data_IF_322121760814
#
_entry.id   IF_322121760814
#
_cell.length_a   1.000
_cell.length_b   1.000
_cell.length_c   1.000
_cell.angle_alpha   90.00
_cell.angle_beta   90.00
_cell.angle_gamma   90.00
#
_symmetry.space_group_name_H-M   'P 1'
#
loop_
_entity.id
_entity.type
_entity.pdbx_description
1 polymer ?
#
# COMPACT_ATOMS: atom_id res chain seq x y z
N UNK A 1 -3.42 -1.91 16.91
CA UNK A 1 -5.16 -1.42 16.84
C UNK A 1 -4.88 -0.51 15.38
N UNK A 2 -5.97 -0.90 14.68
CA UNK A 2 -6.03 -0.51 12.97
C UNK A 2 -6.95 0.96 12.95
N UNK A 3 -6.15 1.94 12.54
CA UNK A 3 -7.11 2.78 11.84
C UNK A 3 -7.11 2.76 10.05
N UNK A 4 -8.27 2.72 10.21
CA UNK A 4 -8.53 2.80 8.26
C UNK A 4 -9.16 3.90 7.94
N UNK A 5 -8.94 4.12 6.80
CA UNK A 5 -8.94 5.31 6.33
C UNK A 5 -9.80 5.15 4.57
N UNK A 6 -10.92 5.32 4.68
CA UNK A 6 -11.60 5.60 2.80
C UNK A 6 -11.26 7.07 2.44
N UNK A 7 -10.67 6.69 0.97
CA UNK A 7 -10.47 8.03 0.46
C UNK A 7 -11.78 8.38 0.19
N UNK A 8 -11.92 9.50 -0.17
CA UNK A 8 -13.42 10.06 -1.46
C UNK A 8 -13.21 9.46 -2.91
N UNK A 9 -13.80 9.02 -3.63
CA UNK A 9 -13.74 9.22 -4.96
C UNK A 9 -12.68 10.10 -5.76
N UNK A 10 -12.79 11.39 -5.62
CA UNK A 10 -11.90 12.50 -6.25
C UNK A 10 -10.41 12.39 -5.20
N UNK A 11 -10.60 12.31 -4.24
CA UNK A 11 -9.55 11.88 -3.19
C UNK A 11 -9.77 13.18 -2.58
N UNK A 12 -8.76 13.76 -1.47
CA UNK A 12 -8.85 14.94 -0.68
C UNK A 12 -8.74 16.11 -1.85
N UNK A 13 -9.36 17.06 -0.74
CA UNK A 13 -9.09 18.37 -1.99
C UNK A 13 -7.98 19.47 -1.73
N UNK A 14 -6.92 18.73 -0.49
CA UNK A 14 -5.81 19.29 -0.18
C UNK A 14 -4.96 17.91 0.03
N UNK A 15 -4.33 17.46 -0.76
CA UNK A 15 -3.36 16.39 -1.21
C UNK A 15 -2.14 17.15 0.24
N UNK A 16 -1.49 17.93 0.20
CA UNK A 16 -0.64 19.08 0.87
C UNK A 16 -0.85 18.47 2.32
N UNK A 17 -1.89 18.99 2.66
CA UNK A 17 -2.35 19.04 3.97
C UNK A 17 -2.71 17.49 4.62
N UNK A 18 -3.35 16.59 3.52
CA UNK A 18 -3.79 14.89 3.83
C UNK A 18 -2.41 14.73 3.83
N UNK A 19 -1.21 14.48 3.41
CA UNK A 19 0.20 13.87 3.80
C UNK A 19 0.61 14.66 4.80
N UNK A 20 0.36 15.47 5.38
CA UNK A 20 0.86 16.02 6.94
C UNK A 20 -0.01 15.41 7.67
N UNK A 21 -1.31 15.59 7.66
CA UNK A 21 -1.86 14.94 8.75
C UNK A 21 -1.41 13.57 8.74
N UNK A 22 -0.99 12.73 7.80
CA UNK A 22 -0.73 11.37 7.65
C UNK A 22 1.04 11.21 8.32
N UNK A 23 1.37 12.18 8.04
CA UNK A 23 2.73 11.83 8.55
C UNK A 23 2.66 11.91 10.22
N UNK A 24 1.57 13.40 10.38
CA UNK A 24 1.98 13.04 12.09
C UNK A 24 1.46 11.49 12.82
N UNK A 25 0.28 11.02 11.98
CA UNK A 25 -0.91 9.52 12.21
C UNK A 25 0.72 8.21 12.46
N UNK A 26 1.45 8.39 11.72
CA UNK A 26 2.35 7.78 10.95
C UNK A 26 3.16 7.82 12.60
N UNK A 27 3.97 8.81 12.78
CA UNK A 27 4.85 9.27 13.81
C UNK A 27 4.35 9.35 15.35
N UNK A 28 2.72 8.64 15.51
CA UNK A 28 2.16 8.80 16.77
C UNK A 28 1.43 7.41 16.72
N UNK A 29 1.79 6.21 16.06
CA UNK A 29 1.95 4.29 16.26
C UNK A 29 2.26 4.19 17.16
N UNK A 30 1.75 3.41 18.02
CA UNK A 30 1.88 2.58 18.90
C UNK A 30 2.90 1.69 18.32
N UNK A 31 3.28 0.83 18.89
CA UNK A 31 3.77 -0.83 18.66
C UNK A 31 2.32 -1.50 18.38
N UNK A 32 2.63 -2.47 17.03
CA UNK A 32 1.07 -2.96 16.20
C UNK A 32 0.22 -2.51 15.97
N UNK A 33 0.45 -1.15 15.93
CA UNK A 33 -0.78 -0.21 14.97
C UNK A 33 -0.33 -0.26 13.52
N UNK A 34 -1.48 -0.08 13.19
CA UNK A 34 -1.04 0.33 11.87
C UNK A 34 -2.21 1.12 10.88
N UNK A 35 -1.47 2.06 10.11
CA UNK A 35 -3.27 3.12 9.20
C UNK A 35 -2.96 1.88 8.19
N UNK A 36 -4.44 2.21 7.66
CA UNK A 36 -5.22 1.30 6.13
C UNK A 36 -5.87 2.40 5.67
N UNK A 37 -5.00 3.02 4.29
CA UNK A 37 -5.72 3.54 3.68
C UNK A 37 -6.35 2.58 2.17
N UNK A 38 -7.58 2.60 2.06
CA UNK A 38 -8.52 2.52 0.76
C UNK A 38 -8.81 3.12 -0.22
N UNK A 39 -9.05 3.04 -1.44
CA UNK A 39 -9.76 3.76 -2.74
C UNK A 39 -10.89 3.09 -2.86
N UNK A 40 -11.60 3.07 -2.19
CA UNK A 40 -13.38 2.00 -2.49
C UNK A 40 -14.20 2.53 -3.57
N UNK A 41 -14.03 3.46 -4.04
CA UNK A 41 -14.32 4.13 -5.43
C UNK A 41 -13.73 3.49 -6.71
N UNK A 42 -12.65 3.00 -6.57
CA UNK A 42 -11.96 1.61 -7.30
C UNK A 42 -12.15 0.38 -6.85
N UNK A 43 -12.91 -0.40 -7.71
CA UNK A 43 -13.05 -1.95 -7.34
C UNK A 43 -12.22 -2.60 -8.81
N UNK A 44 -11.90 -3.77 -8.31
CA UNK A 44 -11.02 -4.24 -9.13
C UNK A 44 -11.48 -5.91 -8.90
N UNK A 45 -11.23 -6.75 -9.96
CA UNK A 45 -11.58 -8.10 -9.55
C UNK A 45 -10.22 -8.88 -9.28
N UNK A 46 -10.13 -9.35 -7.95
CA UNK A 46 -9.06 -10.41 -7.56
C UNK A 46 -9.51 -11.66 -6.81
N UNK A 47 -8.02 -12.70 -7.72
CA UNK A 47 -8.44 -13.90 -7.42
C UNK A 47 -8.46 -14.63 -6.24
N UNK A 48 -9.69 -14.87 -5.41
CA UNK A 48 -9.40 -15.19 -4.34
C UNK A 48 -8.96 -17.03 -4.20
N UNK A 49 -9.27 -17.36 -5.69
CA UNK A 49 -9.02 -18.91 -5.76
C UNK A 49 -8.83 -19.35 -7.19
N UNK A 50 -7.29 -19.56 -7.65
CA UNK A 50 -6.87 -20.02 -8.63
C UNK A 50 -7.71 -21.49 -9.27
N UNK A 51 -7.97 -22.06 -10.25
CA UNK A 51 -8.75 -22.96 -10.51
C UNK A 51 -7.95 -23.66 -10.41
N UNK A 52 -8.85 -25.15 -10.12
CA UNK A 52 -8.41 -26.45 -9.80
C UNK A 52 -8.93 -27.61 -10.33
N UNK A 53 -8.12 -28.71 -10.29
CA UNK A 53 -8.56 -29.98 -11.08
C UNK A 53 -8.83 -29.67 -12.89
N UNK A 54 -7.98 -29.36 -13.36
CA UNK A 54 -7.75 -29.37 -14.55
C UNK A 54 -9.10 -28.32 -14.96
N UNK A 55 -9.28 -27.17 -14.25
CA UNK A 55 -10.16 -26.27 -14.86
C UNK A 55 -11.85 -26.64 -14.45
N UNK A 56 -11.91 -27.85 -13.90
CA UNK A 56 -13.38 -28.03 -13.82
C UNK A 56 -13.92 -27.46 -12.19
N UNK A 57 -12.91 -26.58 -11.48
CA UNK A 57 -13.38 -26.04 -10.62
C UNK A 57 -12.95 -24.45 -10.76
N UNK A 58 -13.71 -23.23 -11.37
CA UNK A 58 -13.15 -22.28 -11.95
C UNK A 58 -12.32 -21.24 -10.71
N UNK A 59 -11.84 -20.54 -11.01
CA UNK A 59 -11.17 -19.52 -10.73
C UNK A 59 -12.08 -18.63 -10.33
N UNK A 60 -12.37 -18.08 -9.03
CA UNK A 60 -12.94 -17.01 -8.19
C UNK A 60 -12.08 -15.97 -7.67
N UNK A 61 -13.10 -14.91 -7.77
CA UNK A 61 -12.99 -13.45 -8.08
C UNK A 61 -13.56 -13.02 -7.11
N UNK A 62 -13.37 -12.02 -6.43
CA UNK A 62 -14.32 -10.90 -5.85
C UNK A 62 -13.43 -9.62 -5.89
N UNK A 63 -14.63 -8.24 -5.81
CA UNK A 63 -14.39 -7.09 -6.42
C UNK A 63 -13.54 -7.25 -5.11
N UNK A 64 -12.06 -5.95 -5.08
CA UNK A 64 -11.66 -5.24 -3.89
C UNK A 64 -11.18 -4.14 -4.11
N UNK A 65 -10.74 -3.17 -3.39
CA UNK A 65 -10.33 -2.24 -3.42
C UNK A 65 -8.76 -2.06 -3.34
N UNK A 66 -8.05 -1.31 -4.35
CA UNK A 66 -6.66 -0.76 -3.75
C UNK A 66 -6.68 -0.22 -2.24
N UNK A 67 -5.53 -0.64 -1.59
CA UNK A 67 -5.00 -0.22 -0.33
C UNK A 67 -3.44 0.18 -0.25
N UNK A 68 -3.08 0.99 0.74
CA UNK A 68 -1.38 0.98 1.10
C UNK A 68 -1.70 0.58 2.80
N UNK A 69 -1.46 0.18 3.32
CA UNK A 69 -0.77 0.06 4.96
C UNK A 69 0.44 0.99 5.71
N UNK A 70 0.75 1.21 6.67
CA UNK A 70 1.40 1.78 7.43
C UNK A 70 1.29 1.03 8.14
N UNK A 71 2.53 0.12 8.89
CA UNK A 71 2.24 -0.54 10.24
C UNK A 71 3.89 0.00 11.25
N UNK A 72 3.74 0.03 12.27
CA UNK A 72 5.01 0.30 13.08
C UNK A 72 5.41 -1.28 13.20
N UNK A 73 7.33 -1.35 13.05
CA UNK A 73 7.70 -2.40 13.08
C UNK A 73 8.82 -2.45 14.11
N UNK A 74 8.58 -2.35 15.52
CA UNK A 74 9.83 -1.61 15.95
C UNK A 74 9.91 -0.36 16.29
N UNK A 75 11.30 0.13 15.32
CA UNK A 75 11.63 1.46 15.02
C UNK A 75 11.62 1.43 14.00
N UNK A 76 11.05 0.57 12.95
CA UNK A 76 10.34 1.29 11.51
C UNK A 76 8.99 1.76 11.57
N UNK A 77 8.79 2.41 10.30
CA UNK A 77 7.09 2.45 9.71
C UNK A 77 7.59 1.42 8.23
N UNK A 78 7.03 0.54 8.25
CA UNK A 78 6.50 -0.91 7.15
C UNK A 78 5.31 -0.40 6.28
N UNK A 79 5.73 0.84 4.95
CA UNK A 79 4.24 0.54 4.45
C UNK A 79 4.42 -0.33 3.15
N UNK A 80 3.41 -0.69 2.98
CA UNK A 80 2.97 -1.98 1.93
C UNK A 80 2.02 -1.63 1.17
N UNK A 81 1.83 -2.00 0.45
CA UNK A 81 1.05 -2.03 -0.99
C UNK A 81 0.75 -3.26 -1.39
N UNK A 82 -0.50 -3.37 -2.07
CA UNK A 82 -0.87 -4.91 -2.15
C UNK A 82 -0.16 -5.11 -3.91
N UNK A 83 0.24 -6.32 -4.17
CA UNK A 83 1.15 -6.81 -4.96
C UNK A 83 0.57 -7.21 -6.11
N UNK A 84 0.90 -7.84 -7.57
CA UNK A 84 0.43 -7.96 -8.70
C UNK A 84 0.59 -9.23 -8.63
N UNK A 85 -0.02 -9.95 -9.82
CA UNK A 85 -0.11 -11.21 -10.34
C UNK A 85 1.18 -12.06 -10.82
N UNK A 86 1.85 -11.41 -11.30
CA UNK A 86 2.91 -11.89 -11.37
C UNK A 86 3.99 -12.00 -10.28
N UNK A 87 3.64 -11.93 -9.15
CA UNK A 87 4.06 -12.48 -7.63
C UNK A 87 3.65 -13.31 -7.15
N UNK A 88 2.03 -13.52 -7.39
CA UNK A 88 1.44 -13.94 -6.59
C UNK A 88 0.08 -13.33 -6.05
N UNK A 89 0.21 -12.28 -6.31
CA UNK A 89 -0.61 -11.29 -5.99
C UNK A 89 -2.32 -11.46 -6.46
N UNK A 90 -3.64 -10.68 -5.89
CA UNK A 90 -4.46 -10.79 -6.58
C UNK A 90 -4.69 -9.86 -7.43
N UNK A 91 -4.45 -9.65 -8.89
CA UNK A 91 -4.93 -8.83 -10.01
C UNK A 91 -5.60 -7.58 -9.44
N UNK A 92 -4.50 -6.70 -9.22
CA UNK A 92 -4.87 -4.83 -8.75
C UNK A 92 -4.02 -3.77 -9.70
N UNK A 93 -2.78 -4.17 -9.98
CA UNK A 93 -1.46 -3.08 -10.84
C UNK A 93 -1.75 -4.03 -12.31
N UNK A 94 -1.96 -2.72 -13.15
CA UNK A 94 -1.04 -3.30 -14.56
C UNK A 94 0.09 -3.13 -14.83
N UNK A 95 1.09 -3.43 -15.36
CA UNK A 95 2.18 -3.11 -15.82
C UNK A 95 2.81 -1.69 -15.45
N UNK A 96 1.48 -1.27 -16.33
CA UNK A 96 2.22 0.72 -16.20
C UNK A 96 1.81 1.02 -14.76
N UNK A 97 0.94 0.62 -14.07
CA UNK A 97 0.91 0.90 -12.92
C UNK A 97 1.64 0.25 -11.82
N UNK A 98 2.51 -0.97 -12.03
CA UNK A 98 3.73 -1.39 -11.49
C UNK A 98 4.94 -0.76 -12.12
N UNK A 99 4.72 -0.31 -13.27
CA UNK A 99 6.31 0.58 -13.55
C UNK A 99 6.44 2.03 -13.19
N UNK A 100 4.83 1.99 -12.32
CA UNK A 100 4.63 3.68 -11.71
C UNK A 100 5.26 3.48 -10.01
N UNK A 101 4.47 2.50 -9.46
CA UNK A 101 5.04 2.11 -8.37
C UNK A 101 6.32 1.70 -7.99
N UNK A 102 7.03 1.16 -8.78
CA UNK A 102 8.74 1.34 -8.89
C UNK A 102 9.20 2.77 -8.96
N UNK A 103 8.88 3.40 -9.71
CA UNK A 103 9.43 4.65 -9.83
C UNK A 103 9.38 5.62 -8.75
N UNK A 104 7.93 5.41 -8.05
CA UNK A 104 7.92 5.69 -6.70
C UNK A 104 9.11 5.64 -5.56
N UNK A 105 9.66 4.28 -5.22
CA UNK A 105 10.70 3.67 -4.50
C UNK A 105 9.87 2.86 -3.57
N UNK A 106 8.89 2.18 -4.51
CA UNK A 106 8.25 0.95 -3.54
C UNK A 106 9.51 0.12 -3.63
N UNK A 107 9.95 -1.16 -2.93
CA UNK A 107 10.48 -2.35 -3.50
C UNK A 107 9.85 -3.25 -3.67
N UNK A 108 10.32 -4.17 -4.98
CA UNK A 108 9.37 -5.22 -5.17
C UNK A 108 9.17 -6.02 -4.07
N UNK A 109 7.90 -7.07 -4.43
CA UNK A 109 7.39 -8.21 -3.89
C UNK A 109 8.84 -9.30 -4.63
N UNK A 110 9.18 -9.94 -3.29
CA UNK A 110 10.19 -11.14 -3.59
C UNK A 110 9.41 -12.42 -4.21
N UNK A 111 10.34 -13.27 -4.60
CA UNK A 111 9.72 -14.61 -4.98
C UNK A 111 9.24 -15.73 -4.68
N UNK A 112 9.20 -15.42 -2.65
CA UNK A 112 8.80 -16.41 -2.06
C UNK A 112 7.36 -16.54 -1.35
N UNK A 113 7.32 -17.28 -0.54
CA UNK A 113 5.64 -17.65 -0.17
C UNK A 113 4.96 -16.88 0.61
N UNK A 114 4.15 -15.99 0.41
CA UNK A 114 3.07 -15.57 0.97
C UNK A 114 3.37 -14.59 1.48
N UNK A 115 4.32 -13.87 2.07
CA UNK A 115 5.16 -12.87 3.25
C UNK A 115 5.25 -11.34 1.36
N UNK A 116 5.85 -12.45 0.21
CA UNK A 116 6.58 -11.60 0.03
C UNK A 116 5.88 -11.33 -1.34
N UNK A 117 4.60 -10.89 -0.86
CA UNK A 117 3.68 -10.80 -2.10
C UNK A 117 3.32 -9.46 -2.29
N UNK A 118 3.76 -8.50 -1.61
CA UNK A 118 3.90 -7.29 -1.38
C UNK A 118 4.64 -6.12 -1.48
N UNK A 119 3.79 -5.15 -2.45
CA UNK A 119 5.03 -3.84 -2.59
C UNK A 119 5.68 -3.28 -1.25
N UNK A 120 6.34 -3.40 -0.69
CA UNK A 120 6.77 -2.48 0.67
C UNK A 120 7.94 -1.68 0.76
N UNK A 121 8.17 -0.86 1.57
CA UNK A 121 9.17 0.15 1.80
C UNK A 121 9.17 0.14 3.47
N UNK A 122 10.73 0.11 4.11
CA UNK A 122 10.66 0.66 5.39
C UNK A 122 11.26 2.53 5.44
N UNK A 123 11.02 2.61 6.58
CA UNK A 123 11.44 4.27 7.14
C UNK A 123 11.82 4.04 8.75
N UNK A 124 12.88 4.74 8.51
CA UNK A 124 14.08 5.08 8.31
C UNK A 124 14.43 3.37 6.88
N UNK A 125 15.55 3.58 6.20
CA UNK A 125 16.05 2.55 5.67
C UNK A 125 17.33 2.08 6.53
N UNK A 126 17.74 2.72 7.49
CA UNK A 126 18.90 2.26 8.33
C UNK A 126 17.72 2.89 9.51
N UNK A 127 18.51 1.36 10.41
CA UNK A 127 17.96 2.09 12.52
C UNK A 127 18.90 2.73 13.03
N UNK A 128 18.59 3.93 13.30
CA UNK A 128 19.16 4.74 14.10
C UNK A 128 19.25 4.58 15.70
N UNK A 129 19.81 4.62 16.44
CA UNK A 129 19.62 4.43 18.11
C UNK A 129 18.88 5.29 18.67
N UNK A 130 17.64 5.67 18.00
CA UNK A 130 16.51 6.63 18.78
C UNK A 130 15.17 6.50 18.45
N UNK A 131 14.41 7.18 19.25
CA UNK A 131 12.74 7.05 19.15
C UNK A 131 12.23 6.65 17.82
N UNK A 132 11.56 5.74 18.09
CA UNK A 132 10.85 5.26 16.57
C UNK A 132 10.25 6.07 14.95
N UNK A 133 10.44 6.80 14.95
CA UNK A 133 10.73 7.94 13.87
C UNK A 133 10.98 8.95 13.67
N UNK A 134 11.86 9.57 12.95
CA UNK A 134 12.34 11.09 12.93
C UNK A 134 10.72 11.84 11.56
N UNK A 135 10.62 13.30 11.89
CA UNK A 135 9.63 13.64 11.71
C UNK A 135 9.71 13.60 10.22
N UNK A 136 10.97 13.63 9.29
CA UNK A 136 11.51 13.70 7.94
C UNK A 136 11.36 12.46 7.12
N UNK A 137 11.12 11.07 8.17
CA UNK A 137 10.81 9.75 7.78
C UNK A 137 9.53 9.53 7.57
N UNK A 138 8.91 9.72 8.94
CA UNK A 138 7.50 9.76 8.59
C UNK A 138 6.65 10.75 7.39
N UNK A 139 7.23 11.46 7.14
CA UNK A 139 7.07 12.48 6.24
C UNK A 139 7.38 11.80 4.75
N UNK A 140 8.32 11.42 4.64
CA UNK A 140 8.86 10.68 3.27
C UNK A 140 8.00 9.34 3.11
N UNK A 141 7.32 8.63 4.45
CA UNK A 141 6.63 7.42 4.03
C UNK A 141 4.92 8.06 3.86
N UNK A 142 4.07 9.41 4.44
CA UNK A 142 2.96 9.74 3.86
C UNK A 142 3.43 10.14 2.88
N UNK A 143 4.18 10.71 2.62
CA UNK A 143 4.52 11.10 0.26
C UNK A 143 4.56 10.23 -0.60
N UNK A 144 5.01 9.16 -0.20
CA UNK A 144 4.87 7.63 -0.80
C UNK A 144 3.58 7.12 -1.16
N UNK A 145 2.84 7.00 -0.20
CA UNK A 145 1.44 6.45 -0.07
C UNK A 145 0.68 7.57 -0.86
N UNK A 146 0.81 9.37 -0.36
CA UNK A 146 0.04 9.66 -1.03
C UNK A 146 0.18 10.21 -2.58
N UNK A 147 1.48 9.84 -3.25
CA UNK A 147 1.73 10.02 -4.14
C UNK A 147 1.29 8.86 -5.03
N UNK A 148 1.11 7.65 -4.18
CA UNK A 148 0.75 6.03 -4.78
C UNK A 148 -0.83 6.03 -5.31
N UNK A 149 -1.49 6.69 -4.11
CA UNK A 149 -3.08 6.60 -4.17
C UNK A 149 -3.47 7.74 -5.31
N UNK A 150 -2.60 9.00 -5.00
CA UNK A 150 -3.06 10.28 -6.17
C UNK A 150 -2.68 10.15 -7.51
N UNK A 151 -1.18 9.68 -8.14
CA UNK A 151 -0.91 9.96 -9.18
C UNK A 151 -1.29 8.59 -10.32
N UNK A 152 -1.31 7.25 -9.20
CA UNK A 152 -1.34 5.83 -9.83
C UNK A 152 -3.14 5.33 -9.84
N UNK A 153 -3.75 5.65 -8.41
CA UNK A 153 -4.95 5.71 -8.26
C UNK A 153 -5.87 5.86 -9.31
N UNK A 154 -5.67 7.48 -8.74
CA UNK A 154 -6.73 9.04 -9.17
C UNK A 154 -6.94 9.57 -10.00
N UNK A 155 -5.86 9.15 -10.95
CA UNK A 155 -5.35 9.93 -12.14
C UNK A 155 -5.27 9.25 -12.94
N UNK A 156 -5.30 8.35 -13.42
CA UNK A 156 -5.82 7.35 -14.02
C UNK A 156 -7.56 6.97 -14.52
N UNK A 157 -8.38 8.17 -14.45
CA UNK A 157 -9.61 8.82 -14.25
C UNK A 157 -9.74 10.14 -15.46
N UNK A 158 -8.61 11.04 -15.95
CA UNK A 158 -8.08 11.47 -16.71
C UNK A 158 -8.04 11.54 -18.53
#
# INVERSE_FOLDING_TARGET
>A
MTYAVELPAQGPEDWSAWSADLALRIRMLAPDDDIVVSVPALTRPHMLRQSRLFGLIPAHHDDTSPWARVRRDEDHAVAELIGSENFGGDYLLSEDEEARVDALGWRRPGHDLIEDRIWSRWFPDDVAESSYLPAAQAQAAADLVTRTLRDIFLVTRG
#
